data_IF_325158788835
#
_entry.id   IF_325158788835
#
_cell.length_a   1.000
_cell.length_b   1.000
_cell.length_c   1.000
_cell.angle_alpha   90.00
_cell.angle_beta   90.00
_cell.angle_gamma   90.00
#
_symmetry.space_group_name_H-M   'P 1'
#
loop_
_entity.id
_entity.type
_entity.pdbx_description
1 polymer ?
#
# COMPACT_ATOMS: atom_id res chain seq x y z
N UNK A 1 25.44 12.06 10.88
CA UNK A 1 24.04 10.48 9.75
C UNK A 1 24.35 9.45 10.72
N UNK A 2 23.00 9.00 11.40
CA UNK A 2 23.44 7.57 11.70
C UNK A 2 23.31 6.98 10.79
N UNK A 3 23.86 5.70 10.61
CA UNK A 3 24.53 4.56 9.68
C UNK A 3 22.95 3.86 9.86
N UNK A 4 22.34 3.58 10.81
CA UNK A 4 21.15 2.45 11.09
C UNK A 4 19.82 3.74 10.79
N UNK A 5 19.93 4.60 10.82
CA UNK A 5 19.06 5.49 9.77
C UNK A 5 17.98 4.78 8.44
N UNK A 6 19.55 4.53 8.08
CA UNK A 6 18.79 3.86 6.34
C UNK A 6 18.36 2.61 6.45
N UNK A 7 19.25 1.45 7.57
CA UNK A 7 17.96 0.35 7.87
C UNK A 7 16.75 0.43 8.24
N UNK A 8 16.13 1.45 9.33
CA UNK A 8 14.90 1.59 9.42
C UNK A 8 14.02 1.90 8.30
N UNK A 9 14.49 2.91 7.59
CA UNK A 9 14.10 3.34 6.02
C UNK A 9 13.77 2.35 5.27
N UNK A 10 14.12 1.87 4.87
CA UNK A 10 14.41 0.53 3.98
C UNK A 10 13.46 -0.57 5.22
N UNK A 11 13.79 -1.12 5.76
CA UNK A 11 12.78 -2.03 6.70
C UNK A 11 11.32 -1.73 6.51
N UNK A 12 10.68 -0.48 7.11
CA UNK A 12 9.63 0.07 7.28
C UNK A 12 8.84 0.28 5.94
N UNK A 13 9.97 0.65 4.84
CA UNK A 13 9.30 0.75 3.31
C UNK A 13 8.87 -0.65 2.91
N UNK A 14 9.93 -1.36 3.63
CA UNK A 14 9.63 -2.73 2.82
C UNK A 14 8.37 -3.63 3.19
N UNK A 15 8.01 -3.32 4.41
CA UNK A 15 7.06 -4.23 4.88
C UNK A 15 5.34 -2.89 4.42
N UNK A 16 6.34 -1.42 4.65
CA UNK A 16 4.71 -0.66 3.92
C UNK A 16 4.57 -1.55 2.24
N UNK A 17 5.42 -1.39 1.31
CA UNK A 17 5.11 -2.38 0.25
C UNK A 17 4.60 -3.35 0.29
N UNK A 18 4.97 -4.50 0.90
CA UNK A 18 4.27 -5.83 0.93
C UNK A 18 3.08 -5.39 1.36
N UNK A 19 2.75 -5.04 2.90
CA UNK A 19 1.09 -4.73 2.51
C UNK A 19 0.24 -4.24 1.50
N UNK A 20 1.28 -3.36 0.86
CA UNK A 20 0.30 -2.39 -0.25
C UNK A 20 0.18 -3.25 -1.37
N UNK A 21 1.04 -4.70 -1.71
CA UNK A 21 0.53 -5.74 -3.10
C UNK A 21 0.00 -6.51 -2.25
N UNK A 22 -0.29 -7.04 -0.94
CA UNK A 22 -1.03 -7.90 -0.01
C UNK A 22 -2.97 -7.20 -0.53
N UNK A 23 -2.93 -5.60 -0.15
CA UNK A 23 -4.12 -5.17 -0.32
C UNK A 23 -4.51 -5.06 -1.89
N UNK A 24 -3.62 -4.75 -2.77
CA UNK A 24 -3.51 -4.79 -4.30
C UNK A 24 -4.07 -6.12 -4.82
N UNK A 25 -3.90 -7.31 -4.65
CA UNK A 25 -3.94 -8.50 -4.56
C UNK A 25 -5.54 -9.03 -4.37
N UNK A 26 -5.61 -8.42 -2.75
CA UNK A 26 -7.08 -8.58 -2.90
C UNK A 26 -7.73 -7.91 -3.47
N UNK A 27 -7.70 -6.78 -3.86
CA UNK A 27 -8.50 -5.94 -4.84
C UNK A 27 -8.79 -6.96 -6.01
N UNK A 28 -7.35 -7.24 -6.95
CA UNK A 28 -7.75 -8.00 -8.41
C UNK A 28 -8.63 -9.58 -7.46
N UNK A 29 -8.29 -9.75 -6.66
CA UNK A 29 -9.23 -11.18 -6.40
C UNK A 29 -10.35 -11.43 -6.38
N UNK A 30 -10.93 -9.88 -5.87
CA UNK A 30 -12.37 -9.77 -5.27
C UNK A 30 -12.90 -9.04 -7.03
N UNK A 31 -12.22 -8.61 -7.37
CA UNK A 31 -12.69 -7.83 -8.31
C UNK A 31 -14.42 -8.35 -9.46
N UNK A 32 -14.66 -9.07 -8.96
CA UNK A 32 -15.58 -10.19 -10.28
C UNK A 32 -16.92 -9.97 -8.75
N UNK A 33 -16.44 -9.94 -7.54
CA UNK A 33 -17.21 -10.04 -6.38
C UNK A 33 -18.40 -9.12 -6.52
N UNK A 34 -19.64 -9.84 -6.55
CA UNK A 34 -20.91 -9.06 -6.61
C UNK A 34 -21.82 -8.93 -5.13
N UNK A 35 -20.96 -9.86 -4.64
CA UNK A 35 -21.85 -10.76 -3.23
C UNK A 35 -20.58 -10.42 -1.85
N UNK A 36 -19.73 -9.46 -1.87
CA UNK A 36 -18.80 -9.02 -1.08
C UNK A 36 -19.39 -8.75 0.14
N UNK A 37 -20.19 -7.99 0.78
CA UNK A 37 -20.98 -7.62 2.00
C UNK A 37 -22.87 -7.54 2.22
N UNK A 38 -23.07 -8.42 3.29
CA UNK A 38 -24.86 -8.37 3.34
C UNK A 38 -25.10 -6.94 4.44
N UNK A 39 -25.54 -6.12 3.68
CA UNK A 39 -26.12 -4.79 4.44
C UNK A 39 -27.76 -4.69 4.19
N UNK A 40 -28.22 -4.05 5.33
CA UNK A 40 -29.70 -3.36 5.09
C UNK A 40 -30.50 -4.43 4.20
N UNK A 41 -29.77 -5.95 4.43
CA UNK A 41 -30.89 -6.97 2.91
C UNK A 41 -30.60 -7.43 1.88
N UNK A 42 -29.42 -6.35 1.66
CA UNK A 42 -29.13 -6.25 0.02
C UNK A 42 -27.80 -7.12 0.17
N UNK A 43 -26.91 -7.69 -1.08
CA UNK A 43 -25.88 -7.63 -1.14
C UNK A 43 -25.16 -6.69 -2.07
N UNK A 44 -23.66 -5.66 -0.64
CA UNK A 44 -22.94 -4.98 -1.65
C UNK A 44 -21.76 -5.67 -2.60
N UNK A 45 -21.35 -5.43 -3.32
CA UNK A 45 -20.25 -5.41 -4.40
C UNK A 45 -18.99 -5.01 -3.60
N UNK A 46 -18.23 -5.76 -3.79
CA UNK A 46 -16.78 -5.32 -3.33
C UNK A 46 -16.68 -4.18 -3.76
N UNK A 47 -15.39 -3.47 -1.98
CA UNK A 47 -15.28 -1.82 -2.72
C UNK A 47 -13.80 -2.10 -2.89
N UNK A 48 -13.04 -0.88 -3.88
CA UNK A 48 -11.78 -1.34 -3.46
C UNK A 48 -11.08 -0.70 -2.54
N UNK A 49 -9.70 -1.16 -2.00
CA UNK A 49 -9.23 -0.94 -0.40
C UNK A 49 -8.16 -0.31 -1.05
N UNK A 50 -7.94 0.57 -0.48
CA UNK A 50 -6.02 1.46 -0.82
C UNK A 50 -5.51 1.93 0.22
N UNK A 51 -4.42 1.47 0.04
CA UNK A 51 -2.97 1.65 1.40
C UNK A 51 -3.05 2.92 1.22
N UNK A 52 -2.68 3.42 2.32
CA UNK A 52 -2.45 5.27 3.07
C UNK A 52 -1.20 4.98 3.84
N UNK A 53 -0.08 5.84 3.03
CA UNK A 53 1.13 5.65 3.85
C UNK A 53 1.22 6.97 4.12
N UNK A 54 1.89 6.86 5.36
CA UNK A 54 2.24 8.00 6.32
C UNK A 54 3.64 7.97 6.48
N UNK A 55 4.47 9.05 6.96
CA UNK A 55 5.64 9.34 7.60
C UNK A 55 5.56 9.17 8.66
N UNK A 56 6.67 8.15 9.86
CA UNK A 56 6.73 7.93 11.09
C UNK A 56 7.03 9.04 11.99
N UNK A 57 6.53 10.43 11.03
CA UNK A 57 7.09 11.64 12.25
C UNK A 57 5.96 11.85 13.00
N UNK A 58 6.22 12.46 14.48
CA UNK A 58 4.93 12.80 14.91
C UNK A 58 4.41 13.97 14.55
N UNK A 59 5.53 14.82 14.13
CA UNK A 59 4.85 16.22 13.85
C UNK A 59 5.89 17.36 13.11
N UNK A 60 5.99 18.25 11.98
CA UNK A 60 6.82 19.05 11.93
C UNK A 60 8.19 19.83 12.73
N UNK A 61 7.49 19.98 13.89
CA UNK A 61 8.42 20.43 14.88
C UNK A 61 9.29 19.50 16.00
N UNK A 62 9.08 18.43 15.25
CA UNK A 62 9.91 17.12 15.60
C UNK A 62 10.91 17.02 14.89
N UNK A 63 10.41 16.89 13.74
CA UNK A 63 11.74 16.94 12.40
C UNK A 63 12.23 17.96 12.31
N UNK A 64 12.10 19.07 12.69
CA UNK A 64 13.01 20.67 12.40
C UNK A 64 13.83 20.27 13.96
N UNK A 65 13.48 20.13 14.99
CA UNK A 65 14.36 19.92 16.41
C UNK A 65 15.05 18.95 15.70
N UNK A 66 14.72 17.69 15.38
CA UNK A 66 15.19 16.63 15.19
C UNK A 66 16.61 17.11 14.37
N UNK A 67 16.43 17.87 13.28
CA UNK A 67 17.32 18.04 12.50
C UNK A 67 18.55 19.68 13.02
N UNK A 68 17.94 20.46 13.43
CA UNK A 68 18.59 21.83 14.49
C UNK A 68 19.84 20.81 15.68
N UNK A 69 19.13 20.01 16.28
CA UNK A 69 19.79 19.40 17.54
C UNK A 69 20.51 18.35 16.42
N UNK A 70 21.05 18.03 15.68
CA UNK A 70 21.79 17.01 14.55
C UNK A 70 21.13 15.33 14.77
N UNK A 71 20.90 15.40 15.45
CA UNK A 71 19.74 14.01 15.83
C UNK A 71 18.70 13.63 14.40
N UNK A 72 19.14 14.28 13.25
CA UNK A 72 17.94 13.80 12.35
C UNK A 72 17.81 12.21 12.23
N UNK A 73 16.41 11.82 12.33
CA UNK A 73 15.99 10.52 12.09
C UNK A 73 15.45 10.40 10.73
N UNK A 74 15.74 9.59 9.73
CA UNK A 74 14.89 9.78 8.90
C UNK A 74 13.63 8.74 8.93
N UNK A 75 12.21 9.80 9.05
CA UNK A 75 11.18 9.40 9.43
C UNK A 75 10.90 8.26 8.65
N UNK A 76 11.19 6.86 8.48
CA UNK A 76 10.55 5.83 7.68
C UNK A 76 9.37 5.98 7.91
N UNK A 77 8.81 4.68 6.82
CA UNK A 77 7.24 5.16 6.69
C UNK A 77 6.32 3.67 7.36
N UNK A 78 5.02 4.49 7.44
CA UNK A 78 4.21 3.27 8.17
C UNK A 78 3.02 3.76 6.88
N UNK A 79 2.26 1.83 7.15
CA UNK A 79 0.88 2.15 6.30
C UNK A 79 -0.16 2.33 7.40
N UNK A 80 -0.71 3.76 7.22
CA UNK A 80 -1.15 4.13 8.59
C UNK A 80 -2.93 3.25 8.61
N UNK A 81 -3.28 3.14 7.52
CA UNK A 81 -4.78 2.45 7.69
C UNK A 81 -4.65 2.08 6.22
N UNK A 82 -6.13 1.43 5.77
CA UNK A 82 -6.63 0.68 4.25
C UNK A 82 -7.97 1.41 4.58
N UNK A 83 -8.44 2.07 3.42
CA UNK A 83 -9.61 3.26 3.57
C UNK A 83 -10.14 1.92 2.44
N UNK A 84 -11.67 2.33 2.29
CA UNK A 84 -12.41 1.97 0.97
C UNK A 84 -12.47 3.10 0.17
N UNK A 85 -12.44 2.71 -0.87
CA UNK A 85 -12.72 3.79 -2.20
C UNK A 85 -13.91 3.75 -2.28
N UNK A 86 -14.24 5.04 -2.37
CA UNK A 86 -15.82 5.68 -1.95
C UNK A 86 -16.56 6.13 -3.57
N UNK A 87 -15.72 5.97 -4.68
CA UNK A 87 -16.22 6.16 -5.96
C UNK A 87 -17.38 4.79 -6.24
N UNK A 88 -18.15 5.49 -7.01
CA UNK A 88 -19.88 4.73 -7.22
C UNK A 88 -19.08 3.09 -7.95
N UNK A 89 -20.05 2.11 -7.19
CA UNK A 89 -19.66 0.81 -8.05
C UNK A 89 -20.65 1.14 -9.33
N UNK A 90 -20.18 -0.16 -10.42
CA UNK A 90 -20.30 0.18 -12.00
C UNK A 90 -21.77 -0.19 -12.31
N UNK A 91 -22.16 0.02 -12.60
CA UNK A 91 -23.51 -0.81 -13.30
C UNK A 91 -22.98 -1.07 -14.53
N UNK A 92 -23.55 -2.59 -14.59
CA UNK A 92 -23.39 -3.30 -15.92
C UNK A 92 -24.93 -3.82 -16.31
N UNK A 93 -25.27 -3.58 -17.41
CA UNK A 93 -26.37 -4.45 -17.98
C UNK A 93 -26.34 -5.94 -18.23
N UNK A 94 -26.42 -6.79 -17.37
CA UNK A 94 -26.51 -8.25 -17.75
C UNK A 94 -27.70 -9.06 -17.55
N UNK A 95 -28.96 -9.15 -18.00
CA UNK A 95 -30.38 -9.54 -17.40
C UNK A 95 -29.94 -10.80 -17.39
N UNK A 96 -29.28 -11.47 -17.83
CA UNK A 96 -28.90 -13.12 -17.62
C UNK A 96 -28.38 -13.70 -16.08
N UNK A 97 -27.81 -12.53 -15.38
CA UNK A 97 -26.81 -12.09 -14.40
C UNK A 97 -27.68 -12.38 -13.23
N UNK A 98 -27.43 -14.10 -11.86
CA UNK A 98 -27.94 -13.89 -10.88
C UNK A 98 -28.08 -12.75 -9.71
N UNK A 99 -27.80 -11.85 -9.85
CA UNK A 99 -27.39 -10.86 -9.49
C UNK A 99 -28.01 -9.46 -9.97
N UNK A 100 -28.30 -9.38 -11.10
CA UNK A 100 -28.82 -8.35 -11.51
C UNK A 100 -30.43 -7.82 -11.10
N UNK A 101 -30.69 -6.24 -10.86
CA UNK A 101 -31.74 -5.81 -10.63
C UNK A 101 -33.14 -5.94 -11.41
N UNK A 102 -34.45 -5.81 -11.31
CA UNK A 102 -35.61 -5.95 -11.92
C UNK A 102 -35.47 -5.29 -13.14
N UNK A 103 -34.61 -4.16 -13.87
CA UNK A 103 -34.15 -3.66 -14.73
C UNK A 103 -33.35 -4.34 -15.34
N UNK A 104 -32.35 -5.47 -15.05
CA UNK A 104 -31.25 -6.37 -15.37
C UNK A 104 -29.78 -5.40 -15.81
N UNK A 105 -29.75 -4.46 -14.23
CA UNK A 105 -28.24 -4.24 -14.20
C UNK A 105 -27.79 -4.93 -13.09
N UNK A 106 -26.51 -5.23 -13.24
CA UNK A 106 -25.79 -5.44 -12.57
C UNK A 106 -24.88 -4.60 -11.55
N UNK A 107 -24.72 -4.42 -10.37
CA UNK A 107 -23.95 -3.48 -9.66
C UNK A 107 -22.44 -4.59 -9.48
N UNK A 108 -21.30 -4.45 -10.38
CA UNK A 108 -19.77 -4.32 -9.99
C UNK A 108 -18.71 -3.67 -9.47
N UNK A 109 -18.20 -4.36 -8.34
CA UNK A 109 -17.15 -3.53 -8.08
C UNK A 109 -16.48 -2.47 -8.52
N UNK A 110 -16.23 -1.53 -7.51
CA UNK A 110 -15.82 -0.47 -8.16
C UNK A 110 -14.09 -0.93 -8.60
N UNK A 111 -13.51 -2.09 -9.00
CA UNK A 111 -11.85 -2.55 -9.03
C UNK A 111 -11.98 -2.48 -10.69
N UNK A 112 -10.92 -1.86 -11.03
CA UNK A 112 -10.22 -1.77 -12.27
C UNK A 112 -8.80 -2.76 -12.32
N UNK A 113 -8.83 -4.08 -12.43
CA UNK A 113 -7.75 -5.20 -12.70
C UNK A 113 -6.46 -4.04 -13.44
N UNK A 114 -6.60 -3.36 -14.59
CA UNK A 114 -5.54 -3.01 -15.28
C UNK A 114 -4.56 -2.08 -14.61
N UNK A 115 -5.96 -1.35 -13.31
CA UNK A 115 -4.92 -0.13 -12.66
C UNK A 115 -4.55 -1.01 -11.51
N UNK A 116 -4.82 -1.60 -10.95
CA UNK A 116 -4.45 -2.74 -10.11
C UNK A 116 -3.28 -3.27 -10.31
N UNK A 117 -2.86 -4.07 -11.69
CA UNK A 117 -2.08 -4.96 -12.23
C UNK A 117 -1.05 -3.65 -12.52
N UNK A 118 -1.06 -2.18 -12.83
CA UNK A 118 -0.13 -1.14 -12.88
C UNK A 118 0.33 -0.72 -11.77
N UNK A 119 -0.51 -0.98 -10.73
CA UNK A 119 -0.19 -0.72 -9.14
C UNK A 119 1.02 -1.49 -8.31
N UNK A 120 0.68 -2.78 -8.56
CA UNK A 120 1.48 -3.89 -8.26
C UNK A 120 2.56 -3.94 -8.96
N UNK A 121 2.97 -3.06 -10.49
CA UNK A 121 3.97 -3.49 -10.75
C UNK A 121 4.89 -2.43 -10.13
N UNK A 122 4.04 -0.98 -9.91
CA UNK A 122 4.78 -0.35 -9.26
C UNK A 122 5.16 -0.39 -7.25
N UNK A 123 4.09 -1.04 -6.67
CA UNK A 123 5.03 -1.86 -5.60
C UNK A 123 5.63 -2.54 -5.60
N UNK A 124 6.16 -3.65 -6.59
CA UNK A 124 7.13 -4.60 -7.12
C UNK A 124 8.40 -4.08 -7.45
N UNK A 125 8.41 -2.64 -8.13
CA UNK A 125 9.64 -2.35 -8.48
C UNK A 125 10.33 -1.05 -7.38
N UNK A 126 9.04 -0.75 -6.26
CA UNK A 126 9.69 0.14 -5.24
C UNK A 126 10.29 -1.19 -3.98
N UNK A 127 9.62 -2.25 -4.14
CA UNK A 127 10.57 -2.98 -3.15
C UNK A 127 11.52 -4.19 -3.30
N UNK A 128 11.83 -4.32 -4.80
CA UNK A 128 13.50 -4.57 -5.43
C UNK A 128 13.97 -3.15 -5.13
N UNK A 129 13.80 -2.34 -5.10
CA UNK A 129 14.69 -0.64 -5.43
C UNK A 129 14.90 -1.04 -3.54
N UNK A 130 14.11 -0.20 -2.57
CA UNK A 130 14.38 -0.84 -0.98
C UNK A 130 14.97 -2.25 -0.58
N UNK A 131 15.03 -3.12 -1.53
CA UNK A 131 15.47 -4.45 -1.35
C UNK A 131 17.64 -4.12 -1.35
N UNK A 132 17.49 -3.47 -2.87
CA UNK A 132 18.49 -3.02 -3.29
C UNK A 132 19.35 -1.65 -2.78
N UNK A 133 18.68 -0.94 -1.92
CA UNK A 133 19.08 0.47 -0.91
C UNK A 133 19.37 -0.14 0.22
N UNK A 134 18.64 -1.09 0.75
CA UNK A 134 19.24 -2.51 1.93
C UNK A 134 20.95 -2.84 1.75
N UNK A 135 20.53 -2.95 0.74
CA UNK A 135 21.99 -4.39 0.37
C UNK A 135 23.16 -3.60 0.34
N UNK A 136 23.02 -1.87 -0.47
CA UNK A 136 23.95 -1.41 -0.51
C UNK A 136 24.44 -0.38 0.70
N UNK A 137 23.53 -0.40 1.92
CA UNK A 137 23.47 -0.09 3.39
C UNK A 137 24.00 -1.09 4.19
N UNK A 138 24.15 -2.49 4.01
CA UNK A 138 24.63 -3.02 4.99
C UNK A 138 25.91 -3.63 3.98
N UNK A 139 25.88 -3.48 3.08
CA UNK A 139 27.86 -3.25 2.33
C UNK A 139 28.20 -2.31 2.75
N UNK A 140 28.12 -0.96 2.76
CA UNK A 140 29.05 0.21 3.30
C UNK A 140 29.06 -0.27 4.76
N UNK A 141 28.43 -0.55 5.71
CA UNK A 141 28.22 -0.88 6.64
C UNK A 141 29.74 -2.09 7.31
N UNK A 142 29.36 -3.09 6.46
CA UNK A 142 30.71 -3.96 6.85
C UNK A 142 31.95 -3.79 6.24
N UNK A 143 32.05 -2.85 5.13
CA UNK A 143 33.33 -1.80 4.87
C UNK A 143 33.78 -1.39 5.99
N UNK A 144 33.07 -0.17 6.30
CA UNK A 144 33.24 0.34 7.65
C UNK A 144 33.59 -0.35 9.06
N UNK A 145 33.19 -1.12 8.96
CA UNK A 145 33.80 -2.57 9.94
C UNK A 145 34.68 -2.81 10.30
N UNK A 146 35.22 -3.12 8.73
CA UNK A 146 36.77 -3.41 8.15
C UNK A 146 38.06 -2.50 8.31
N UNK A 147 37.39 -0.93 8.21
CA UNK A 147 38.07 -0.37 8.34
C UNK A 147 38.31 0.22 10.22
N UNK A 148 37.80 -0.06 10.79
CA UNK A 148 37.65 -0.02 12.35
C UNK A 148 38.56 -1.29 12.59
N UNK A 149 39.17 -1.89 12.04
CA UNK A 149 40.17 -2.88 12.23
C UNK A 149 41.60 -2.70 12.12
#
# INVERSE_FOLDING_TARGET
MRLTNGFDASASALTAQRLRMDVISSNIANAETTRANFVNGRYEPYKRKLVVLEPNAKSFADVLNGQLNGKASSPGVKASRIIEDQTPSKLVYNPSHPDADENGYVKMPNVDVLKEMVDMISASRSYEANVTALNATKGMYMKALEIGK
#
